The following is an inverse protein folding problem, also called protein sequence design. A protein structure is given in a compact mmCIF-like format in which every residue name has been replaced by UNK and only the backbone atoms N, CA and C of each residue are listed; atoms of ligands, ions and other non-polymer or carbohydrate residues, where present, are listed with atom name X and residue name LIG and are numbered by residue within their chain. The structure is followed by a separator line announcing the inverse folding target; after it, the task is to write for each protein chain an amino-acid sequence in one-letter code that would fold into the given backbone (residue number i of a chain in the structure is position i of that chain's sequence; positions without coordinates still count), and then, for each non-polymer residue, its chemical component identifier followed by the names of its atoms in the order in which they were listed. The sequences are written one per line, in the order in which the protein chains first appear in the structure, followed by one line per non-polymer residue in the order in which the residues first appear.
data_IF_663127930733
#
_entry.id   IF_663127930733
#
_cell.length_a   1.000
_cell.length_b   1.000
_cell.length_c   1.000
_cell.angle_alpha   90.00
_cell.angle_beta   90.00
_cell.angle_gamma   90.00
#
_symmetry.space_group_name_H-M   'P 1'
#
loop_
_entity.id
_entity.type
_entity.pdbx_description
1 polymer ?
#
# COMPACT_ATOMS: atom_id res chain seq x y z
N UNK A 1 -20.71 15.77 -1.41
CA UNK A 1 -19.35 14.19 -1.25
C UNK A 1 -19.41 13.74 0.04
N UNK A 2 -19.15 12.53 0.29
CA UNK A 2 -19.14 11.86 1.04
C UNK A 2 -17.82 12.10 2.27
N UNK A 3 -17.80 12.97 3.06
CA UNK A 3 -16.41 13.44 3.73
C UNK A 3 -15.96 12.44 4.66
N UNK A 4 -16.53 11.34 4.65
CA UNK A 4 -15.96 9.95 5.45
C UNK A 4 -15.39 8.92 4.10
N UNK A 5 -15.54 9.00 2.74
CA UNK A 5 -15.10 8.48 1.79
C UNK A 5 -14.24 8.88 0.31
N UNK A 6 -13.28 9.42 1.77
CA UNK A 6 -12.01 10.46 0.78
C UNK A 6 -10.87 9.35 0.93
N UNK A 7 -10.64 9.29 -0.48
CA UNK A 7 -9.36 8.21 -1.00
C UNK A 7 -8.22 8.88 -1.78
N UNK A 8 -7.18 8.50 -2.10
CA UNK A 8 -5.66 8.47 -2.54
C UNK A 8 -5.09 7.38 -3.24
N UNK A 9 -4.72 7.51 -4.27
CA UNK A 9 -4.02 6.60 -5.06
C UNK A 9 -3.09 7.31 -5.99
N UNK A 10 -1.89 6.80 -6.19
CA UNK A 10 -1.08 7.39 -7.29
C UNK A 10 0.07 6.30 -7.50
N UNK A 11 0.54 6.44 -9.08
CA UNK A 11 1.53 5.16 -9.74
C UNK A 11 3.08 6.10 -9.19
N UNK A 12 3.89 5.25 -8.92
CA UNK A 12 5.37 6.15 -8.99
C UNK A 12 5.68 6.97 -8.25
N UNK A 13 5.86 7.88 -8.26
CA UNK A 13 5.75 9.40 -7.56
C UNK A 13 4.62 9.47 -6.94
N UNK A 14 3.43 9.87 -7.40
CA UNK A 14 2.15 10.19 -6.77
C UNK A 14 2.23 8.50 -5.74
N UNK A 15 2.66 7.55 -5.54
CA UNK A 15 2.59 6.78 -4.48
C UNK A 15 3.31 6.42 -3.61
N UNK A 16 4.87 7.17 -3.72
CA UNK A 16 5.18 7.94 -2.21
C UNK A 16 4.51 9.05 -1.79
N UNK A 17 4.01 9.93 -2.79
CA UNK A 17 3.15 10.86 -2.08
C UNK A 17 2.03 10.42 -0.97
N UNK A 18 1.00 9.04 -1.72
CA UNK A 18 0.21 8.40 -0.80
C UNK A 18 0.51 8.01 0.42
N UNK A 19 1.92 7.76 0.67
CA UNK A 19 2.73 7.33 2.15
C UNK A 19 3.07 9.12 2.81
N UNK A 20 2.90 9.60 2.23
CA UNK A 20 2.96 11.18 3.09
C UNK A 20 1.82 11.47 3.84
N UNK A 21 0.74 11.15 2.32
CA UNK A 21 -0.64 11.61 3.14
C UNK A 21 -1.30 10.81 4.08
N UNK A 22 -0.87 9.49 4.32
CA UNK A 22 -1.11 8.66 5.19
C UNK A 22 -1.08 8.96 6.34
N UNK A 23 0.80 9.34 6.37
CA UNK A 23 1.42 9.93 7.83
C UNK A 23 1.18 11.11 7.77
N UNK A 24 0.92 11.98 7.10
CA UNK A 24 0.29 13.59 7.78
C UNK A 24 -0.89 13.93 7.95
N UNK A 25 -1.46 13.25 7.23
CA UNK A 25 -3.51 14.04 7.48
C UNK A 25 -4.18 12.92 7.88
N UNK A 26 -5.17 12.36 8.61
CA UNK A 26 -6.25 11.99 9.09
C UNK A 26 -7.12 12.07 7.99
N UNK A 27 -7.26 12.83 6.65
CA UNK A 27 -8.29 12.88 6.01
C UNK A 27 -8.71 12.10 5.02
N UNK A 28 -7.85 10.60 5.07
CA UNK A 28 -8.41 9.74 4.19
C UNK A 28 -9.08 8.44 4.60
N UNK A 29 -9.64 7.80 4.27
CA UNK A 29 -10.28 6.42 4.93
C UNK A 29 -9.32 5.18 4.83
N UNK A 30 -8.98 5.49 3.22
CA UNK A 30 -8.23 4.42 3.36
C UNK A 30 -7.02 5.04 1.71
N UNK A 31 -5.80 4.20 1.86
CA UNK A 31 -4.75 5.40 0.81
C UNK A 31 -4.68 3.91 -0.23
N UNK A 32 -3.90 3.79 -1.70
CA UNK A 32 -2.99 2.84 -2.34
C UNK A 32 -2.18 2.90 -3.18
N UNK A 33 -0.98 3.46 -2.20
CA UNK A 33 -0.06 3.42 -3.09
C UNK A 33 0.79 2.27 -4.25
N UNK A 34 0.95 2.43 -5.71
CA UNK A 34 0.92 1.81 -6.67
C UNK A 34 2.32 2.02 -7.14
N UNK A 35 3.07 0.83 -7.44
CA UNK A 35 4.24 0.50 -8.60
C UNK A 35 5.44 1.67 -7.61
N UNK A 36 5.66 1.89 -6.33
CA UNK A 36 6.58 2.72 -5.63
C UNK A 36 7.35 2.34 -4.69
N UNK A 37 7.98 2.78 -4.29
CA UNK A 37 9.18 2.33 -2.78
C UNK A 37 8.45 3.57 -1.76
N UNK A 38 9.06 3.19 -0.23
CA UNK A 38 8.81 3.90 0.73
C UNK A 38 10.00 4.38 1.59
N UNK A 39 9.86 5.74 1.38
CA UNK A 39 11.57 5.93 1.96
C UNK A 39 11.49 6.41 3.36
N UNK A 40 12.70 5.43 3.87
CA UNK A 40 12.76 5.55 5.35
C UNK A 40 13.20 6.95 6.21
N UNK A 41 12.38 6.99 7.32
CA UNK A 41 12.30 8.96 8.18
C UNK A 41 11.53 9.56 7.50
N UNK A 42 11.10 9.42 5.98
CA UNK A 42 10.11 10.10 5.58
C UNK A 42 8.30 10.06 5.30
N UNK A 43 8.53 8.34 5.03
CA UNK A 43 6.98 7.96 5.15
C UNK A 43 6.34 7.06 6.18
N UNK A 44 7.28 6.66 7.33
CA UNK A 44 7.54 5.98 8.15
C UNK A 44 6.36 6.59 8.91
N UNK A 45 5.25 5.91 9.85
CA UNK A 45 4.70 6.64 10.88
C UNK A 45 5.05 6.85 11.90
N UNK A 46 4.49 8.23 12.33
CA UNK A 46 5.44 8.53 13.95
C UNK A 46 3.46 8.60 14.77
N UNK A 47 3.92 9.75 16.30
CA UNK A 47 3.32 9.70 16.72
C UNK A 47 2.02 10.68 16.65
N UNK A 48 1.86 11.29 15.61
CA UNK A 48 0.98 12.13 14.80
C UNK A 48 0.14 11.33 14.01
N UNK A 49 0.81 10.57 13.31
CA UNK A 49 -0.30 9.62 12.65
C UNK A 49 -1.26 8.83 12.74
N UNK A 50 -2.41 8.75 12.20
CA UNK A 50 -3.81 7.63 12.37
C UNK A 50 -3.44 7.32 12.14
N UNK A 51 -4.40 5.39 12.71
CA UNK A 51 -4.24 4.49 11.96
C UNK A 51 -5.03 4.78 10.46
N UNK A 52 -4.86 4.23 9.53
CA UNK A 52 -5.52 4.60 8.24
C UNK A 52 -5.30 2.66 7.97
N UNK A 53 -6.37 2.68 6.42
CA UNK A 53 -6.33 1.49 5.78
C UNK A 53 -5.13 1.70 4.72
N UNK A 54 -4.35 0.85 4.53
CA UNK A 54 -3.06 0.85 3.13
C UNK A 54 -3.06 -0.08 2.44
N UNK A 55 -3.50 -0.48 1.25
CA UNK A 55 -3.10 -0.98 0.06
C UNK A 55 -1.84 -0.59 -0.65
N UNK A 56 -1.08 -2.15 -1.00
CA UNK A 56 0.45 -1.26 -2.21
C UNK A 56 0.08 -2.35 -2.93
N UNK A 57 0.15 -2.23 -4.28
CA UNK A 57 0.06 -2.74 -5.22
C UNK A 57 1.73 -2.42 -5.96
N UNK A 58 2.51 -3.67 -6.31
CA UNK A 58 3.61 -3.48 -6.89
C UNK A 58 3.52 -4.90 -7.63
N UNK A 59 4.65 -4.40 -8.79
CA UNK A 59 5.43 -5.76 -9.53
C UNK A 59 6.26 -6.21 -8.90
N UNK A 60 6.52 -7.52 -9.22
CA UNK A 60 8.22 -8.09 -8.10
C UNK A 60 9.04 -7.92 -8.83
N UNK A 61 9.50 -7.54 -10.19
CA UNK A 61 10.50 -7.05 -11.26
C UNK A 61 10.84 -5.34 -10.58
N UNK A 62 9.75 -4.86 -10.30
CA UNK A 62 10.00 -3.47 -9.89
C UNK A 62 11.59 -2.75 -9.41
N UNK A 63 12.10 -2.00 -9.53
CA UNK A 63 13.64 -1.68 -8.86
C UNK A 63 13.06 -1.03 -7.83
N UNK A 64 11.86 -0.89 -7.38
CA UNK A 64 12.00 -0.25 -5.62
C UNK A 64 11.40 -1.66 -4.76
N UNK A 65 10.87 -2.63 -5.61
CA UNK A 65 10.05 -4.01 -4.53
C UNK A 65 11.38 -4.24 -3.60
N UNK A 66 12.58 -4.58 -4.30
CA UNK A 66 13.90 -4.74 -3.12
C UNK A 66 14.45 -3.98 -2.61
N UNK A 67 13.75 -2.50 -2.19
CA UNK A 67 14.25 -1.25 -1.43
C UNK A 67 15.54 -0.64 -2.37
N UNK A 68 16.19 0.28 -1.12
CA UNK A 68 17.46 0.50 -1.82
C UNK A 68 17.94 1.30 -1.01
N UNK A 69 19.09 1.04 -0.87
CA UNK A 69 21.27 1.96 -0.10
C UNK A 69 21.15 2.48 -0.16
N UNK A 70 20.63 4.03 -1.35
CA UNK A 70 21.53 5.09 -1.68
C UNK A 70 21.57 5.78 -1.04
N UNK A 71 22.69 6.75 -0.95
CA UNK A 71 23.34 7.60 -0.22
C UNK A 71 22.18 8.76 -0.24
N UNK A 72 21.45 9.22 -0.87
CA UNK A 72 20.22 10.17 -1.07
C UNK A 72 18.90 9.60 -0.26
N UNK A 73 18.38 8.45 -0.56
CA UNK A 73 17.63 8.06 0.06
C UNK A 73 17.35 6.50 0.17
N UNK A 74 17.16 6.12 1.35
CA UNK A 74 17.27 4.98 1.30
C UNK A 74 16.04 4.56 1.66
N UNK A 75 15.66 3.24 1.01
CA UNK A 75 14.04 2.99 0.79
C UNK A 75 14.06 1.21 1.02
N UNK A 76 12.26 1.17 1.74
CA UNK A 76 12.02 -0.13 2.25
C UNK A 76 11.82 -1.07 1.05
N UNK A 77 12.58 -2.66 1.11
CA UNK A 77 11.56 -3.17 0.36
C UNK A 77 10.31 -3.34 0.90
N UNK A 78 9.47 -4.32 -0.39
CA UNK A 78 7.94 -4.16 -0.63
C UNK A 78 8.03 -5.08 0.73
N UNK A 79 8.42 -6.24 0.98
CA UNK A 79 7.78 -6.72 2.26
C UNK A 79 8.07 -5.99 3.83
N UNK A 80 9.60 -5.29 3.79
CA UNK A 80 9.68 -4.13 4.81
C UNK A 80 8.61 -3.33 5.12
N UNK A 81 8.32 -2.73 4.16
CA UNK A 81 7.00 -1.72 4.12
C UNK A 81 5.75 -2.08 4.71
N UNK A 82 5.49 -3.05 4.12
CA UNK A 82 3.81 -3.96 4.33
C UNK A 82 4.32 -3.77 6.17
N UNK A 83 5.67 -4.64 6.69
CA UNK A 83 5.87 -4.65 8.09
C UNK A 83 5.67 -3.40 8.72
N UNK A 84 6.30 -2.01 8.24
CA UNK A 84 6.14 -1.02 9.26
C UNK A 84 4.30 -0.81 9.57
N UNK A 85 3.87 -0.62 8.58
CA UNK A 85 2.68 -0.04 8.21
C UNK A 85 1.42 -1.42 9.37
N UNK A 86 1.77 -2.35 8.96
CA UNK A 86 1.01 -4.06 9.56
C UNK A 86 1.26 -2.98 11.35
N UNK A 87 2.37 -3.61 11.56
CA UNK A 87 3.22 -3.16 13.19
C UNK A 87 2.31 -2.12 13.80
N UNK A 88 2.37 -0.70 12.72
CA UNK A 88 1.72 0.69 13.41
C UNK A 88 0.30 0.24 13.64
N UNK A 89 -0.36 -0.08 12.81
CA UNK A 89 -1.72 -0.44 12.54
C UNK A 89 -2.30 -1.40 13.54
N UNK A 90 -1.01 -2.25 14.12
CA UNK A 90 -1.30 -3.46 15.08
C UNK A 90 -2.12 -4.88 14.61
N UNK A 91 -2.08 -4.96 13.00
CA UNK A 91 -2.47 -5.64 12.30
C UNK A 91 -2.28 -7.26 12.85
N UNK A 92 -2.99 -8.18 12.86
CA UNK A 92 -2.27 -9.63 13.11
C UNK A 92 -0.92 -10.01 11.99
N UNK A 93 -0.09 -10.69 12.28
CA UNK A 93 1.11 -10.85 11.78
C UNK A 93 0.70 -11.89 10.35
N UNK A 94 -0.12 -12.88 10.83
CA UNK A 94 -0.61 -13.56 9.51
C UNK A 94 -1.72 -13.28 8.53
N UNK A 95 -1.68 -12.81 7.50
CA UNK A 95 -2.23 -12.65 6.45
C UNK A 95 -3.67 -13.50 6.19
N UNK A 96 -4.26 -12.95 5.46
CA UNK A 96 -5.24 -13.85 4.50
C UNK A 96 -4.43 -13.66 3.15
N UNK A 97 -4.23 -14.97 2.38
CA UNK A 97 -3.85 -14.90 1.14
C UNK A 97 -4.99 -15.54 0.18
N UNK A 98 -5.14 -14.33 -1.15
CA UNK A 98 -6.01 -14.62 -1.94
C UNK A 98 -5.06 -14.47 -3.38
N UNK A 99 -5.01 -15.62 -3.93
CA UNK A 99 -4.76 -15.74 -5.91
C UNK A 99 -5.72 -15.11 -6.24
N UNK A 100 -5.26 -14.05 -7.40
CA UNK A 100 -6.13 -13.53 -8.38
C UNK A 100 -5.83 -14.07 -9.85
N UNK A 101 -5.99 -15.19 -10.46
CA UNK A 101 -4.82 -16.00 -11.51
C UNK A 101 -4.41 -16.26 -11.00
N UNK A 102 -3.13 -16.77 -11.85
CA UNK A 102 -1.45 -16.86 -11.83
C UNK A 102 -0.55 -16.05 -11.27
N UNK A 103 -0.99 -14.43 -11.62
CA UNK A 103 0.20 -13.65 -11.90
C UNK A 103 -0.14 -12.19 -10.45
N UNK A 104 -1.19 -12.42 -9.97
CA UNK A 104 -1.28 -11.71 -8.88
C UNK A 104 -1.82 -12.21 -7.52
N UNK A 105 -1.03 -12.12 -6.52
CA UNK A 105 -0.95 -12.56 -4.86
C UNK A 105 -1.18 -10.88 -4.06
N UNK A 106 -2.59 -11.39 -3.34
CA UNK A 106 -3.17 -10.36 -2.28
C UNK A 106 -2.95 -10.88 -0.88
N UNK A 107 -2.21 -10.13 0.08
CA UNK A 107 -2.33 -10.57 1.37
C UNK A 107 -2.48 -9.93 2.16
N UNK A 108 -3.37 -9.77 2.62
CA UNK A 108 -4.33 -8.85 3.98
C UNK A 108 -3.96 -8.84 5.16
N UNK A 109 -3.54 -8.18 5.84
CA UNK A 109 -3.38 -8.19 7.48
C UNK A 109 -4.55 -7.11 8.16
N UNK A 110 -5.42 -7.83 8.94
CA UNK A 110 -6.53 -6.98 9.59
C UNK A 110 -5.78 -6.74 11.00
N UNK A 111 -6.12 -5.41 11.72
CA UNK A 111 -6.90 -5.66 13.18
C UNK A 111 -8.16 -5.90 13.77
N UNK A 112 -8.38 -6.11 14.81
CA UNK A 112 -9.96 -6.13 15.67
C UNK A 112 -10.87 -5.10 15.48
N UNK A 113 -10.13 -3.48 14.69
CA UNK A 113 -11.00 -2.48 14.46
C UNK A 113 -11.53 -2.36 13.05
N UNK A 114 -10.99 -3.17 12.06
CA UNK A 114 -11.07 -3.33 10.87
C UNK A 114 -10.26 -2.23 9.83
N UNK A 115 -9.02 -2.41 10.61
CA UNK A 115 -8.26 -1.65 9.84
C UNK A 115 -7.02 -2.50 8.85
N UNK A 116 -7.00 -2.67 7.70
CA UNK A 116 -6.32 -3.08 6.78
C UNK A 116 -4.86 -2.83 6.20
N UNK A 117 -3.83 -3.77 6.13
CA UNK A 117 -2.51 -3.36 5.15
C UNK A 117 -2.77 -4.17 4.67
N UNK A 118 -2.85 -3.85 3.39
CA UNK A 118 -3.04 -5.10 2.19
C UNK A 118 -1.45 -4.68 1.38
N UNK A 119 -1.37 -6.29 0.53
CA UNK A 119 0.13 -5.87 -0.17
C UNK A 119 -0.51 -7.09 -1.32
N UNK A 120 -0.65 -6.12 -2.59
CA UNK A 120 -0.64 -6.89 -4.19
C UNK A 120 0.02 -6.78 -4.69
N UNK A 121 1.22 -8.16 -4.42
CA UNK A 121 2.37 -8.59 -5.55
C UNK A 121 1.83 -9.14 -7.04
N UNK A 122 2.46 -8.52 -7.97
CA UNK A 122 2.42 -9.25 -9.52
C UNK A 122 3.68 -9.66 -9.89
N UNK A 123 3.48 -10.70 -10.11
CA UNK A 123 4.35 -11.54 -10.91
C UNK A 123 5.13 -11.04 -12.42
N UNK A 124 6.16 -11.28 -11.94
CA UNK A 124 7.29 -10.95 -13.49
C UNK A 124 7.06 -9.39 -14.03
N UNK A 125 6.49 -8.53 -13.43
CA UNK A 125 6.41 -6.76 -13.50
C UNK A 125 7.33 -6.45 -13.06
N UNK A 126 7.59 -5.55 -14.02
CA UNK A 126 8.23 -4.40 -13.49
C UNK A 126 7.40 -3.21 -12.94
N UNK A 127 8.15 -1.80 -12.87
CA UNK A 127 7.58 -0.73 -13.18
C UNK A 127 6.32 -0.17 -13.36
N UNK A 128 6.07 -0.51 -14.74
CA UNK A 128 5.08 -0.26 -15.86
C UNK A 128 4.70 -1.90 -15.94
N UNK A 129 3.24 -2.06 -14.72
CA UNK A 129 2.02 -3.24 -14.95
C UNK A 129 2.07 -3.59 -16.52
N UNK A 130 2.24 -4.51 -16.90
CA UNK A 130 1.41 -4.91 -18.17
C UNK A 130 0.07 -4.50 -17.82
N UNK A 131 -0.89 -4.14 -19.24
CA UNK A 131 -2.06 -3.51 -19.33
C UNK A 131 -3.01 -3.92 -18.69
N UNK A 132 -3.49 -5.58 -19.17
CA UNK A 132 -4.42 -6.46 -18.83
C UNK A 132 -4.48 -6.45 -16.57
N UNK A 133 -3.16 -6.70 -16.44
CA UNK A 133 -2.71 -6.86 -14.87
C UNK A 133 -3.01 -5.80 -14.52
N UNK A 134 -2.78 -4.69 -14.88
CA UNK A 134 -3.26 -3.72 -14.35
C UNK A 134 -4.56 -2.86 -14.50
N UNK A 135 -5.34 -3.10 -15.05
CA UNK A 135 -6.47 -2.69 -15.17
C UNK A 135 -7.47 -3.89 -14.24
N UNK A 136 -6.53 -5.02 -13.57
CA UNK A 136 -7.18 -6.02 -12.80
C UNK A 136 -6.89 -5.38 -11.49
N UNK A 137 -5.40 -5.18 -11.13
CA UNK A 137 -5.12 -4.67 -9.67
C UNK A 137 -5.85 -3.36 -9.72
N UNK A 138 -5.93 -2.38 -10.59
CA UNK A 138 -6.76 -1.03 -9.99
C UNK A 138 -7.80 -1.32 -9.92
N UNK A 139 -8.47 -2.40 -9.84
CA UNK A 139 -10.21 -2.88 -9.63
C UNK A 139 -9.82 -3.12 -7.78
N UNK A 140 -9.12 -3.94 -7.94
CA UNK A 140 -8.81 -5.08 -6.84
C UNK A 140 -8.54 -3.62 -5.86
N UNK A 141 -7.81 -2.57 -6.12
CA UNK A 141 -7.15 -1.27 -5.31
C UNK A 141 -8.67 -0.55 -5.09
N UNK A 142 -9.50 -0.16 -6.06
CA UNK A 142 -10.43 0.74 -6.09
C UNK A 142 -11.56 -0.29 -4.86
N UNK A 143 -12.02 -1.36 -5.06
CA UNK A 143 -12.38 -2.51 -4.55
C UNK A 143 -12.05 -2.15 -2.95
N UNK A 144 -10.88 -2.09 -2.75
CA UNK A 144 -10.60 -1.93 -1.62
C UNK A 144 -10.71 -0.44 -0.76
N UNK A 145 -10.10 0.43 -1.55
CA UNK A 145 -10.80 1.73 -1.12
C UNK A 145 -12.15 2.11 -0.83
N UNK A 146 -13.13 1.39 -1.57
CA UNK A 146 -14.73 1.69 -1.26
C UNK A 146 -14.63 0.54 -0.30
N UNK A 147 -14.48 -0.37 0.37
CA UNK A 147 -14.71 -0.70 1.66
C UNK A 147 -14.81 -0.31 2.79
N UNK A 148 -13.83 0.87 2.53
CA UNK A 148 -13.06 1.42 3.51
C UNK A 148 -13.96 3.13 4.11
N UNK A 149 -14.54 3.24 5.37
CA UNK A 149 -14.98 4.59 5.37
C UNK A 149 -14.44 5.34 7.05
N UNK A 150 -14.12 6.12 6.90
CA UNK A 150 -14.29 7.01 8.06
C UNK A 150 -15.45 6.72 9.21
N UNK A 151 -14.95 5.99 10.39
CA UNK A 151 -15.64 6.10 11.36
C UNK A 151 -16.27 7.67 11.95
#
# INVERSE_FOLDING_TARGET
ADHKAIYATGHSSGGLFCYRLAKETALFAAVSPMSCGMAKGAHDPDEKTKSISIMQVIGDQDKSFNGSSNARVTMYSARERIDVWRTFNRCRPVPVVVEKGEEVVLYTYANAAGVEVAFCKVKDQGHLIRRDLRDSVDSIAIDFLLKHKKM
#
